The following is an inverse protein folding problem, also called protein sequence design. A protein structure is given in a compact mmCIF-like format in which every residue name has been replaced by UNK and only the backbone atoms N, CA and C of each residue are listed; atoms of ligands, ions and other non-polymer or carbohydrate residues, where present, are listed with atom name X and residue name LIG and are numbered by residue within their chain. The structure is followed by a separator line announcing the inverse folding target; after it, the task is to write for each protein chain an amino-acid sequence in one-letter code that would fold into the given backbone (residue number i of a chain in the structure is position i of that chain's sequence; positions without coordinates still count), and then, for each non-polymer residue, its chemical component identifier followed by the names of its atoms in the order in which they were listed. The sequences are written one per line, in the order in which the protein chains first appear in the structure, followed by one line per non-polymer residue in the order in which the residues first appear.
data_IF_529035449728
#
_entry.id   IF_529035449728
#
_cell.length_a   1.000
_cell.length_b   1.000
_cell.length_c   1.000
_cell.angle_alpha   90.00
_cell.angle_beta   90.00
_cell.angle_gamma   90.00
#
_symmetry.space_group_name_H-M   'P 1'
#
loop_
_entity.id
_entity.type
_entity.pdbx_description
1 polymer ?
#
# COMPACT_ATOMS: atom_id res chain seq x y z
N UNK A 1 -28.83 -15.06 3.35
CA UNK A 1 -27.92 -13.85 4.13
C UNK A 1 -26.76 -14.79 5.12
N UNK A 2 -25.84 -15.03 4.43
CA UNK A 2 -24.18 -15.73 5.25
C UNK A 2 -24.02 -14.59 5.95
N UNK A 3 -23.86 -14.70 7.32
CA UNK A 3 -23.25 -13.82 8.28
C UNK A 3 -22.00 -13.95 7.91
N UNK A 4 -21.36 -12.28 7.66
CA UNK A 4 -19.75 -12.30 7.49
C UNK A 4 -19.18 -12.83 8.83
N UNK A 5 -18.64 -13.79 8.96
CA UNK A 5 -18.07 -14.28 9.90
C UNK A 5 -16.28 -13.01 10.11
N UNK A 6 -16.44 -12.62 11.08
CA UNK A 6 -15.11 -11.09 11.76
C UNK A 6 -14.47 -12.08 12.60
N UNK A 7 -13.29 -11.36 13.12
CA UNK A 7 -12.57 -11.61 13.86
C UNK A 7 -11.60 -10.10 13.90
N UNK A 8 -11.65 -9.73 15.63
CA UNK A 8 -10.59 -8.51 15.78
C UNK A 8 -8.99 -9.57 15.95
N UNK A 9 -8.06 -8.06 15.23
CA UNK A 9 -6.25 -8.49 15.14
C UNK A 9 -6.09 -9.03 16.50
N UNK A 10 -6.45 -8.82 17.50
CA UNK A 10 -6.21 -9.19 19.73
C UNK A 10 -6.65 -10.56 19.38
N UNK A 11 -7.83 -11.05 18.56
CA UNK A 11 -8.27 -12.75 18.74
C UNK A 11 -7.55 -13.16 18.27
N UNK A 12 -7.42 -12.86 16.74
CA UNK A 12 -6.58 -13.64 16.04
C UNK A 12 -5.02 -13.73 16.45
N UNK A 13 -4.44 -12.87 16.55
CA UNK A 13 -3.27 -13.31 16.99
C UNK A 13 -3.09 -13.69 18.68
N UNK A 14 -4.00 -14.37 19.33
CA UNK A 14 -4.52 -15.43 20.13
C UNK A 14 -4.71 -16.31 20.08
N UNK A 15 -5.28 -16.77 18.97
CA UNK A 15 -5.22 -18.31 17.91
C UNK A 15 -4.40 -17.85 17.45
N UNK A 16 -3.38 -17.36 17.06
CA UNK A 16 -1.68 -18.13 16.20
C UNK A 16 -1.10 -18.43 17.41
N UNK A 17 -0.95 -17.93 18.36
CA UNK A 17 -0.51 -18.13 19.67
C UNK A 17 -0.90 -19.39 20.23
N UNK A 18 -1.86 -19.81 20.36
CA UNK A 18 -2.43 -21.04 20.78
C UNK A 18 -2.45 -22.03 20.02
N UNK A 19 -1.30 -22.06 18.91
CA UNK A 19 -1.07 -23.19 18.00
C UNK A 19 -2.07 -23.86 17.09
N UNK A 20 -3.34 -22.81 17.20
CA UNK A 20 -4.36 -23.44 15.94
C UNK A 20 -4.09 -22.94 14.79
N UNK A 21 -4.17 -23.83 13.78
CA UNK A 21 -3.97 -24.14 12.44
C UNK A 21 -4.72 -22.65 12.17
N UNK A 22 -3.88 -21.84 10.91
CA UNK A 22 -4.97 -20.63 10.80
C UNK A 22 -4.07 -20.24 8.89
N UNK A 23 -4.76 -20.29 8.31
CA UNK A 23 -4.20 -19.34 7.04
C UNK A 23 -4.52 -17.95 7.03
N UNK A 24 -3.51 -16.92 6.78
CA UNK A 24 -4.11 -15.75 6.73
C UNK A 24 -3.82 -15.34 4.98
N UNK A 25 -4.38 -14.80 4.60
CA UNK A 25 -4.89 -14.32 3.26
C UNK A 25 -4.78 -12.71 3.06
N UNK A 26 -3.34 -11.97 2.63
CA UNK A 26 -3.66 -10.66 2.22
C UNK A 26 -3.53 -10.54 0.57
N UNK A 27 -4.67 -9.64 0.78
CA UNK A 27 -5.57 -9.38 -0.53
C UNK A 27 -4.58 -7.93 -1.10
N UNK A 28 -3.81 -7.51 -0.62
CA UNK A 28 -3.04 -6.22 -1.14
C UNK A 28 -2.38 -6.30 -2.28
N UNK A 29 -1.63 -4.92 -2.55
CA UNK A 29 -0.56 -5.14 -3.30
C UNK A 29 0.45 -5.34 -3.21
N UNK A 30 1.20 -6.04 -3.89
CA UNK A 30 3.09 -6.10 -3.51
C UNK A 30 3.99 -5.11 -2.64
N UNK A 31 3.81 -4.15 -3.19
CA UNK A 31 3.78 -3.34 -2.43
C UNK A 31 3.75 -2.62 -1.20
N UNK A 32 2.14 -2.98 -1.29
CA UNK A 32 2.02 -2.48 0.28
C UNK A 32 2.72 -4.11 1.20
N UNK A 33 2.13 -5.25 0.48
CA UNK A 33 3.17 -5.86 2.00
C UNK A 33 4.52 -6.23 1.59
N UNK A 34 5.23 -5.84 0.76
CA UNK A 34 6.25 -5.65 1.44
C UNK A 34 7.20 -4.71 2.01
N UNK A 35 6.06 -4.10 2.35
CA UNK A 35 6.68 -2.55 3.33
C UNK A 35 6.11 -2.77 4.65
N UNK A 36 4.63 -3.28 5.11
CA UNK A 36 4.66 -4.12 5.68
C UNK A 36 3.49 -5.21 6.32
N UNK A 37 3.86 -6.55 6.49
CA UNK A 37 2.47 -7.57 6.71
C UNK A 37 2.49 -8.39 7.75
N UNK A 38 1.48 -8.95 8.30
CA UNK A 38 1.20 -9.90 9.63
C UNK A 38 2.26 -11.29 9.15
N UNK A 39 2.67 -11.51 9.83
CA UNK A 39 3.81 -12.90 9.69
C UNK A 39 3.13 -13.70 9.66
N UNK A 40 3.47 -14.66 8.41
CA UNK A 40 2.81 -15.82 8.08
C UNK A 40 1.76 -15.54 7.33
N UNK A 41 1.09 -14.45 6.68
CA UNK A 41 0.37 -13.61 5.88
C UNK A 41 1.11 -14.71 4.40
N UNK A 42 -0.29 -14.84 3.60
CA UNK A 42 0.38 -15.47 2.38
C UNK A 42 -0.40 -13.94 1.02
N UNK A 43 0.83 -13.71 0.28
CA UNK A 43 0.11 -12.40 -0.46
C UNK A 43 -0.60 -13.41 -1.73
N UNK A 44 -1.54 -12.73 -2.19
CA UNK A 44 -2.60 -13.09 -3.06
C UNK A 44 -3.32 -11.72 -3.66
N UNK A 45 -2.73 -10.82 -4.33
CA UNK A 45 -3.66 -9.45 -4.89
C UNK A 45 -5.04 -9.90 -4.85
N UNK A 46 -6.20 -9.08 -4.58
CA UNK A 46 -7.32 -8.96 -5.23
C UNK A 46 -7.85 -8.94 -6.66
N UNK A 47 -6.76 -8.13 -7.82
CA UNK A 47 -7.10 -8.78 -8.77
C UNK A 47 -5.86 -9.98 -9.43
N UNK A 48 -5.24 -10.49 -8.66
CA UNK A 48 -5.10 -11.94 -9.24
C UNK A 48 -5.53 -13.14 -8.41
N UNK A 49 -6.75 -12.63 -7.38
CA UNK A 49 -7.43 -13.53 -6.82
C UNK A 49 -7.94 -14.55 -7.73
N UNK A 50 -8.02 -15.64 -8.04
CA UNK A 50 -8.09 -17.07 -8.82
C UNK A 50 -8.81 -17.77 -7.41
N UNK A 51 -10.58 -17.41 -7.57
CA UNK A 51 -10.92 -18.40 -6.62
C UNK A 51 -11.44 -20.05 -6.45
N UNK A 52 -11.49 -20.05 -7.64
CA UNK A 52 -11.50 -22.09 -8.45
C UNK A 52 -10.07 -22.60 -7.91
N UNK A 53 -9.07 -21.79 -7.81
CA UNK A 53 -7.46 -22.47 -7.46
C UNK A 53 -7.32 -22.79 -6.00
N UNK A 54 -8.03 -21.51 -5.34
CA UNK A 54 -7.83 -21.52 -3.96
C UNK A 54 -8.64 -22.59 -3.35
N UNK A 55 -10.38 -22.82 -3.97
CA UNK A 55 -11.51 -23.33 -3.60
C UNK A 55 -10.53 -25.38 -3.74
N UNK A 56 -9.90 -25.72 -5.03
CA UNK A 56 -8.65 -26.63 -5.45
C UNK A 56 -7.86 -27.17 -3.92
N UNK A 57 -6.96 -26.07 -3.32
CA UNK A 57 -6.11 -26.15 -2.62
C UNK A 57 -6.47 -26.77 -1.71
N UNK A 58 -7.80 -25.70 -1.03
CA UNK A 58 -8.31 -26.25 -0.11
C UNK A 58 -8.94 -27.22 0.61
N UNK A 59 -9.72 -27.94 -0.50
CA UNK A 59 -10.33 -28.94 0.15
C UNK A 59 -11.59 -28.81 1.41
N UNK A 60 -12.25 -29.75 1.17
CA UNK A 60 -13.43 -30.00 2.10
C UNK A 60 -12.87 -30.09 3.80
N UNK A 61 -13.09 -29.22 4.79
CA UNK A 61 -12.72 -29.32 5.96
C UNK A 61 -10.96 -28.85 6.10
N UNK A 62 -11.54 -27.87 5.66
CA UNK A 62 -9.68 -26.90 5.76
C UNK A 62 -9.93 -25.82 6.62
N UNK A 63 -8.87 -25.27 7.28
CA UNK A 63 -8.65 -24.52 8.63
C UNK A 63 -9.44 -23.08 7.87
N UNK A 64 -9.48 -22.62 8.95
CA UNK A 64 -10.54 -21.22 8.72
C UNK A 64 -9.23 -19.85 7.72
N UNK A 65 -9.59 -19.56 6.81
CA UNK A 65 -8.65 -18.86 6.48
C UNK A 65 -9.00 -17.04 6.73
N UNK A 66 -8.78 -16.49 7.01
CA UNK A 66 -8.53 -14.99 7.46
C UNK A 66 -7.98 -14.16 6.81
N UNK A 67 -8.86 -13.33 6.12
CA UNK A 67 -8.41 -12.30 5.08
C UNK A 67 -8.49 -11.32 5.56
N UNK A 68 -6.99 -10.92 5.13
CA UNK A 68 -6.72 -9.13 5.62
C UNK A 68 -6.52 -8.18 3.78
N UNK A 69 -6.70 -7.00 4.54
CA UNK A 69 -6.07 -5.74 3.24
C UNK A 69 -5.44 -4.71 4.29
N UNK A 70 -5.60 -3.34 3.79
CA UNK A 70 -5.41 -1.96 4.62
C UNK A 70 -6.17 -1.78 5.50
N UNK A 71 -7.68 -2.24 5.34
CA UNK A 71 -8.71 -1.56 6.41
C UNK A 71 -9.98 -2.04 6.07
N UNK A 72 -9.94 -3.67 5.46
CA UNK A 72 -11.45 -4.02 5.38
C UNK A 72 -11.95 -4.08 4.29
N UNK A 73 -12.07 -3.21 2.99
CA UNK A 73 -12.85 -3.12 2.31
C UNK A 73 -12.63 -4.39 0.99
N UNK A 74 -11.77 -4.29 1.03
CA UNK A 74 -10.76 -5.11 -0.41
C UNK A 74 -10.88 -6.42 0.08
N UNK A 75 -10.97 -7.24 1.28
CA UNK A 75 -10.88 -8.35 2.02
C UNK A 75 -12.34 -8.74 1.92
N UNK A 76 -13.24 -7.73 2.40
CA UNK A 76 -14.92 -8.32 1.91
C UNK A 76 -15.19 -8.30 0.46
N UNK A 77 -14.23 -7.81 -0.64
CA UNK A 77 -14.49 -8.15 -2.10
C UNK A 77 -14.39 -9.50 -2.12
N UNK A 78 -12.83 -10.03 -1.79
CA UNK A 78 -12.47 -10.92 -1.86
C UNK A 78 -13.22 -12.13 -1.12
N UNK A 79 -13.60 -12.29 0.00
CA UNK A 79 -14.37 -13.13 0.79
C UNK A 79 -15.81 -13.00 -0.02
N UNK A 80 -16.37 -12.74 -0.71
CA UNK A 80 -17.46 -12.49 -1.56
C UNK A 80 -17.12 -13.21 -3.05
N UNK A 81 -16.09 -13.07 -3.30
CA UNK A 81 -15.23 -14.06 -4.48
C UNK A 81 -15.30 -15.57 -4.24
N UNK A 82 -14.70 -15.27 -3.15
CA UNK A 82 -14.08 -17.13 -2.69
C UNK A 82 -15.92 -17.61 -2.29
N UNK A 83 -16.52 -16.99 -1.53
CA UNK A 83 -17.64 -17.88 -1.50
C UNK A 83 -18.59 -18.34 -2.59
N UNK A 84 -18.52 -17.20 -3.47
CA UNK A 84 -19.13 -17.99 -4.53
C UNK A 84 -18.58 -19.31 -5.41
N UNK A 85 -17.24 -18.99 -5.30
CA UNK A 85 -16.58 -20.10 -5.96
C UNK A 85 -16.67 -21.36 -4.38
N UNK A 86 -17.38 -21.90 -3.63
CA UNK A 86 -17.70 -22.44 -2.83
C UNK A 86 -16.68 -22.86 -1.48
N UNK A 87 -15.84 -21.93 -1.58
CA UNK A 87 -14.66 -21.91 -0.25
C UNK A 87 -15.57 -21.14 1.15
N UNK A 88 -15.85 -22.06 1.84
CA UNK A 88 -16.39 -22.46 3.34
C UNK A 88 -14.98 -21.43 4.28
N UNK A 89 -15.40 -21.05 5.21
CA UNK A 89 -14.36 -21.08 6.47
C UNK A 89 -14.12 -19.61 6.36
N UNK A 90 -14.03 -18.96 5.30
CA UNK A 90 -13.64 -17.78 5.33
C UNK A 90 -13.82 -16.32 6.55
N UNK A 91 -13.23 -15.76 6.63
CA UNK A 91 -13.44 -15.02 8.60
C UNK A 91 -12.65 -13.28 7.60
N UNK A 92 -13.37 -12.31 8.02
CA UNK A 92 -13.19 -11.02 7.62
C UNK A 92 -11.98 -10.44 9.14
N UNK A 93 -10.75 -9.86 9.14
CA UNK A 93 -10.37 -9.68 9.97
C UNK A 93 -10.78 -7.77 10.04
N UNK A 94 -10.71 -7.34 11.57
CA UNK A 94 -11.45 -6.07 11.20
C UNK A 94 -10.50 -4.91 11.15
N UNK A 95 -10.55 -4.15 9.88
CA UNK A 95 -10.05 -3.11 10.45
C UNK A 95 -8.75 -3.35 9.59
N UNK A 96 -8.22 -4.79 9.33
CA UNK A 96 -6.88 -5.31 8.75
C UNK A 96 -5.61 -5.34 8.98
N UNK A 97 -4.70 -5.05 8.37
CA UNK A 97 -2.89 -4.81 8.33
C UNK A 97 -3.36 -3.39 9.37
N UNK A 98 -4.15 -2.45 9.08
CA UNK A 98 -4.27 -1.19 10.01
C UNK A 98 -3.90 -1.65 10.97
N UNK A 99 -5.33 -2.14 11.42
CA UNK A 99 -5.94 -1.94 12.87
C UNK A 99 -4.72 -3.16 13.82
N UNK A 100 -4.30 -3.81 12.85
CA UNK A 100 -3.07 -5.16 13.53
C UNK A 100 -1.78 -4.26 14.34
N UNK A 101 -1.67 -3.13 13.59
CA UNK A 101 -0.26 -2.58 13.40
C UNK A 101 -0.55 -1.21 14.70
N UNK A 102 -2.33 -0.80 14.62
CA UNK A 102 -2.85 0.21 15.87
C UNK A 102 -2.74 -0.67 17.23
N UNK A 103 -2.73 -2.05 17.37
CA UNK A 103 -2.99 -2.84 18.42
C UNK A 103 -1.81 -3.15 18.68
N UNK A 104 -0.53 -2.52 18.19
CA UNK A 104 1.03 -3.18 18.32
C UNK A 104 1.35 -4.46 18.28
N UNK A 105 0.68 -5.35 17.63
CA UNK A 105 1.12 -6.56 17.37
C UNK A 105 2.00 -6.80 16.21
N UNK A 106 2.80 -7.83 16.60
CA UNK A 106 4.06 -7.51 15.75
C UNK A 106 4.00 -8.02 14.28
N UNK A 107 4.82 -7.44 13.15
CA UNK A 107 4.73 -6.89 11.81
C UNK A 107 6.29 -7.46 11.29
N UNK A 108 6.12 -7.99 10.13
CA UNK A 108 7.27 -8.26 9.34
C UNK A 108 7.11 -6.80 8.75
N UNK A 109 8.49 -5.93 8.59
CA UNK A 109 8.69 -4.82 7.85
C UNK A 109 9.59 -4.84 7.03
N UNK A 110 9.70 -5.18 5.90
CA UNK A 110 10.01 -4.81 4.79
C UNK A 110 11.11 -3.66 4.43
N UNK A 111 12.40 -3.95 4.59
CA UNK A 111 13.25 -2.69 3.62
C UNK A 111 11.83 -2.36 2.50
N UNK A 112 11.47 -1.28 2.86
CA UNK A 112 11.12 -0.57 1.77
C UNK A 112 11.95 0.47 1.48
N UNK A 113 12.78 0.17 0.32
CA UNK A 113 14.07 1.10 0.21
C UNK A 113 13.27 2.22 -0.96
N UNK A 114 11.72 2.36 -1.43
CA UNK A 114 11.48 3.10 -2.21
C UNK A 114 11.48 4.64 -1.14
N UNK A 115 11.99 5.83 -1.16
CA UNK A 115 11.69 6.74 -0.70
C UNK A 115 10.73 7.58 -1.34
N UNK A 116 9.62 8.14 -0.04
CA UNK A 116 8.67 8.32 -0.35
C UNK A 116 8.65 9.43 -1.57
N UNK A 117 7.54 9.46 -2.36
CA UNK A 117 7.69 10.56 -3.97
C UNK A 117 7.65 11.83 -3.65
N UNK A 118 7.51 12.41 -2.19
CA UNK A 118 7.38 13.50 -1.91
C UNK A 118 8.91 13.81 -1.13
N UNK A 119 9.55 12.93 -0.65
CA UNK A 119 11.10 13.13 -0.39
C UNK A 119 11.50 12.95 -1.33
N UNK A 120 11.72 12.26 -2.71
CA UNK A 120 12.32 12.35 -3.67
C UNK A 120 11.95 13.52 -4.71
N UNK A 121 11.11 14.04 -4.31
CA UNK A 121 10.52 15.84 -4.88
C UNK A 121 11.70 16.62 -4.33
N UNK A 122 11.64 16.72 -3.05
CA UNK A 122 12.38 17.79 -1.91
C UNK A 122 13.86 17.41 -2.14
N UNK A 123 14.59 16.39 -2.65
CA UNK A 123 16.30 15.99 -2.79
C UNK A 123 16.15 16.43 -4.13
N UNK A 124 15.30 16.22 -5.28
CA UNK A 124 15.67 16.55 -6.89
C UNK A 124 15.93 17.76 -6.70
N UNK A 125 14.62 18.66 -6.34
CA UNK A 125 14.46 20.28 -6.13
C UNK A 125 15.58 20.98 -5.32
N UNK A 126 15.54 20.48 -4.03
CA UNK A 126 17.11 21.21 -3.09
C UNK A 126 18.60 20.94 -3.94
N UNK A 127 18.65 19.64 -4.44
CA UNK A 127 19.75 19.38 -5.23
C UNK A 127 19.88 20.49 -6.87
N UNK A 128 18.95 20.75 -7.30
CA UNK A 128 19.34 21.44 -8.37
C UNK A 128 18.96 22.89 -8.13
N UNK A 129 18.56 23.09 -7.20
CA UNK A 129 19.01 24.65 -6.46
C UNK A 129 20.29 24.70 -5.94
N UNK A 130 20.89 23.95 -5.27
CA UNK A 130 21.72 24.31 -4.02
C UNK A 130 23.11 24.35 -5.42
N UNK A 131 23.07 23.37 -6.64
CA UNK A 131 23.61 23.45 -7.81
C UNK A 131 23.82 24.80 -8.66
N UNK A 132 22.80 25.09 -8.95
CA UNK A 132 22.37 26.49 -9.77
C UNK A 132 23.18 28.03 -8.46
N UNK A 133 23.04 27.63 -7.55
CA UNK A 133 23.56 28.48 -6.57
C UNK A 133 24.77 28.95 -6.70
N UNK A 134 25.67 27.67 -6.07
CA UNK A 134 27.29 27.47 -6.39
C UNK A 134 27.74 27.68 -7.88
N UNK A 135 27.00 26.95 -8.80
CA UNK A 135 27.21 27.80 -10.18
C UNK A 135 27.22 29.45 -10.49
N UNK A 136 26.19 30.01 -9.82
CA UNK A 136 26.01 30.92 -9.87
C UNK A 136 27.05 32.07 -8.92
N UNK A 137 27.69 31.65 -7.90
CA UNK A 137 29.03 32.12 -7.52
C UNK A 137 30.08 31.61 -7.92
N UNK A 138 30.57 31.04 -8.86
CA UNK A 138 32.03 30.30 -8.91
C UNK A 138 32.21 30.29 -10.52
N UNK A 139 30.97 30.72 -11.27
CA UNK A 139 31.36 30.23 -12.64
C UNK A 139 30.62 31.94 -13.05
N UNK A 140 29.29 32.05 -13.33
CA UNK A 140 28.07 33.50 -13.91
C UNK A 140 27.42 33.25 -13.20
N UNK A 141 26.81 34.71 -12.46
CA UNK A 141 25.81 35.13 -12.14
C UNK A 141 24.61 34.89 -12.86
N UNK A 142 24.43 34.72 -14.40
CA UNK A 142 23.71 34.29 -14.61
C UNK A 142 22.23 32.62 -14.02
N UNK A 143 23.62 32.12 -13.43
CA UNK A 143 23.24 30.87 -12.87
C UNK A 143 22.09 30.70 -11.87
N UNK A 144 22.19 32.23 -10.98
CA UNK A 144 21.43 32.28 -10.02
C UNK A 144 19.60 32.40 -11.04
N UNK A 145 19.20 32.19 -12.21
CA UNK A 145 18.40 32.17 -12.54
C UNK A 145 17.42 30.66 -12.26
N UNK A 146 18.72 29.62 -12.12
CA UNK A 146 18.21 28.33 -11.92
C UNK A 146 17.46 27.73 -10.43
N UNK A 147 17.96 28.32 -9.18
CA UNK A 147 17.17 28.82 -8.20
C UNK A 147 16.29 29.51 -8.10
N UNK A 148 16.01 30.62 -8.76
CA UNK A 148 14.77 31.23 -8.76
C UNK A 148 13.75 30.88 -9.64
N UNK A 149 14.14 29.57 -10.89
CA UNK A 149 12.61 29.44 -11.12
C UNK A 149 12.18 27.65 -10.24
N UNK A 150 13.38 27.20 -9.71
CA UNK A 150 13.00 26.03 -9.00
C UNK A 150 11.81 26.65 -7.76
N UNK A 151 12.08 27.60 -6.74
CA UNK A 151 11.56 28.48 -6.30
C UNK A 151 10.32 28.88 -6.54
N UNK A 152 9.97 29.71 -7.74
CA UNK A 152 8.91 29.97 -8.25
C UNK A 152 8.22 28.83 -8.81
N UNK A 153 8.19 27.57 -9.14
CA UNK A 153 7.59 26.70 -9.64
C UNK A 153 7.09 26.12 -8.08
N UNK A 154 8.29 25.92 -6.99
CA UNK A 154 7.21 25.36 -5.16
C UNK A 154 6.13 26.36 -4.91
N UNK A 155 6.44 27.74 -5.29
CA UNK A 155 5.15 28.76 -4.63
C UNK A 155 4.03 28.03 -5.34
N UNK A 156 4.31 27.98 -6.98
CA UNK A 156 3.17 27.64 -7.28
C UNK A 156 2.47 26.33 -7.36
N UNK A 157 3.33 25.30 -6.59
CA UNK A 157 2.77 24.38 -6.86
C UNK A 157 2.00 23.99 -5.38
N UNK A 158 2.41 24.78 -4.79
CA UNK A 158 2.22 25.12 -2.85
C UNK A 158 0.60 25.88 -2.83
N UNK A 159 0.70 26.73 -3.79
CA UNK A 159 -0.82 27.72 -3.94
C UNK A 159 -1.80 26.85 -4.67
N UNK A 160 -1.40 26.26 -5.53
CA UNK A 160 -2.15 25.50 -6.82
C UNK A 160 -2.46 24.04 -6.70
N UNK A 161 -1.54 23.37 -5.73
CA UNK A 161 -1.56 21.63 -5.19
C UNK A 161 -1.55 21.04 -6.60
N UNK A 162 -0.97 21.89 -7.48
CA UNK A 162 0.09 21.08 -8.95
C UNK A 162 1.62 20.79 -8.74
N UNK A 163 1.55 19.56 -8.90
CA UNK A 163 3.27 19.70 -8.93
C UNK A 163 3.78 19.03 -9.89
N UNK A 164 4.26 19.81 -11.00
CA UNK A 164 4.62 18.66 -12.18
C UNK A 164 5.67 17.66 -11.93
N UNK A 165 6.79 18.27 -11.49
CA UNK A 165 7.51 17.58 -10.99
C UNK A 165 7.12 16.05 -10.54
N UNK A 166 6.07 16.00 -9.26
CA UNK A 166 5.62 15.15 -8.70
C UNK A 166 5.60 14.08 -9.89
N UNK A 167 4.29 14.43 -10.78
CA UNK A 167 4.10 14.32 -11.85
C UNK A 167 4.70 12.97 -12.63
N UNK A 168 5.82 13.83 -12.76
CA UNK A 168 6.85 13.01 -13.72
C UNK A 168 7.95 11.86 -13.16
N UNK A 169 7.85 12.14 -11.39
CA UNK A 169 8.69 11.78 -11.13
C UNK A 169 7.46 10.17 -10.78
N UNK A 170 6.33 10.38 -10.87
CA UNK A 170 5.21 9.24 -10.38
C UNK A 170 5.27 8.41 -11.93
N UNK A 171 5.50 8.80 -13.48
CA UNK A 171 5.90 8.06 -14.64
C UNK A 171 7.12 7.41 -14.48
N UNK A 172 7.79 7.53 -13.62
CA UNK A 172 9.07 6.33 -13.60
C UNK A 172 8.83 5.03 -13.24
N UNK A 173 9.59 3.66 -13.65
CA UNK A 173 9.23 2.62 -13.31
C UNK A 173 9.15 2.49 -11.55
N UNK A 174 9.98 2.93 -11.23
CA UNK A 174 10.12 2.53 -9.94
C UNK A 174 8.67 2.99 -8.94
N UNK A 175 8.43 4.22 -9.45
CA UNK A 175 7.30 4.46 -9.29
C UNK A 175 5.63 4.41 -9.21
N UNK A 176 5.76 3.44 -10.30
CA UNK A 176 4.05 2.96 -11.46
C UNK A 176 3.39 2.40 -9.64
N UNK A 177 3.76 1.87 -9.26
CA UNK A 177 2.89 1.64 -7.72
C UNK A 177 2.31 2.50 -7.06
N UNK A 178 2.35 3.47 -7.33
CA UNK A 178 1.55 4.75 -6.47
C UNK A 178 0.52 5.39 -7.19
N UNK A 179 1.07 5.45 -8.59
CA UNK A 179 -0.73 6.19 -9.46
C UNK A 179 -1.47 5.08 -8.93
N UNK A 180 -1.29 3.89 -9.36
CA UNK A 180 -2.46 3.34 -9.47
C UNK A 180 -3.30 3.36 -8.38
N UNK A 181 -3.02 3.98 -7.24
CA UNK A 181 -4.15 3.91 -6.01
C UNK A 181 -4.71 5.27 -6.13
N UNK A 182 -4.18 6.49 -6.47
CA UNK A 182 -4.99 7.66 -6.74
C UNK A 182 -6.22 7.67 -8.04
N UNK A 183 -6.19 7.02 -8.97
CA UNK A 183 -7.25 6.74 -9.92
C UNK A 183 -8.46 5.98 -9.25
N UNK A 184 -7.95 5.30 -8.33
CA UNK A 184 -9.60 4.37 -7.27
C UNK A 184 -10.54 4.98 -6.17
N UNK A 185 -9.73 6.28 -5.79
CA UNK A 185 -10.41 6.51 -4.30
C UNK A 185 -11.16 8.05 -5.29
N UNK A 186 -10.73 8.39 -6.55
CA UNK A 186 -11.95 9.41 -7.49
C UNK A 186 -13.18 9.53 -7.52
N UNK A 187 -13.73 7.96 -7.47
CA UNK A 187 -14.55 7.61 -8.69
C UNK A 187 -15.58 6.94 -7.11
N UNK A 188 -15.41 7.19 -6.28
CA UNK A 188 -16.52 7.00 -4.75
C UNK A 188 -17.49 8.15 -4.22
N UNK A 189 -16.94 9.54 -5.14
CA UNK A 189 -18.03 10.30 -4.66
C UNK A 189 -18.93 10.74 -5.46
N UNK A 190 -20.09 10.35 -5.98
CA UNK A 190 -20.76 10.96 -6.71
C UNK A 190 -22.61 10.15 -5.99
#
# INVERSE_FOLDING_TARGET
MQTESTITPIQLQSRLLSGSSAELLDVRSPAEFAGVHVPGARLIPLDELDPDSISRERGEGSTPLYVLCQSGGRARQAIKKLQHAGVEGCVLVEGGTQAWIDAGLPVNRGASRIIPLMRQVQITIGFISALGAALALIINPRFALIPLLTGCGLLFAGITGFCGLALLLAKMPWNKSVLGKAASCSSTQS
#
